data_IF_110650825045
#
_entry.id   IF_110650825045
#
_cell.length_a   1.000
_cell.length_b   1.000
_cell.length_c   1.000
_cell.angle_alpha   90.00
_cell.angle_beta   90.00
_cell.angle_gamma   90.00
#
_symmetry.space_group_name_H-M   'P 1'
#
loop_
_entity.id
_entity.type
_entity.pdbx_description
1 polymer ?
#
# COMPACT_ATOMS: atom_id res chain seq x y z
N UNK A 1 -33.26 36.80 -0.29
CA UNK A 1 -33.28 36.07 0.91
C UNK A 1 -33.48 34.32 0.57
N UNK A 2 -34.75 34.46 1.28
CA UNK A 2 -35.08 32.67 0.71
C UNK A 2 -34.47 31.97 -0.88
N UNK A 3 -34.54 32.53 -1.47
CA UNK A 3 -33.75 31.64 -2.97
C UNK A 3 -32.53 31.68 -2.66
N UNK A 4 -31.49 32.24 -1.76
CA UNK A 4 -30.16 32.32 -1.64
C UNK A 4 -30.22 31.49 -0.48
N UNK A 5 -30.92 31.16 0.04
CA UNK A 5 -30.84 30.07 1.50
C UNK A 5 -31.45 28.41 0.81
N UNK A 6 -32.27 28.61 -0.14
CA UNK A 6 -32.69 27.33 -1.15
C UNK A 6 -31.14 27.23 -1.78
N UNK A 7 -31.02 28.07 -2.48
CA UNK A 7 -29.31 27.74 -2.86
C UNK A 7 -28.24 26.76 -2.25
N UNK A 8 -28.30 27.92 -1.16
CA UNK A 8 -27.13 27.26 -0.39
C UNK A 8 -27.27 26.27 0.20
N UNK A 9 -28.78 25.48 0.22
CA UNK A 9 -28.65 24.30 0.83
C UNK A 9 -28.78 23.21 -0.02
N UNK A 10 -28.90 23.74 -1.37
CA UNK A 10 -28.88 22.50 -2.51
C UNK A 10 -27.08 22.66 -2.92
N UNK A 11 -26.22 23.12 -2.60
CA UNK A 11 -25.15 23.23 -2.36
C UNK A 11 -24.21 22.44 -1.41
N UNK A 12 -24.88 22.18 0.10
CA UNK A 12 -24.32 21.53 0.75
C UNK A 12 -24.57 20.01 1.05
N UNK A 13 -25.65 19.82 -0.20
CA UNK A 13 -26.05 18.48 -0.21
C UNK A 13 -25.52 17.50 -0.78
N UNK A 14 -24.80 18.51 -2.27
CA UNK A 14 -23.97 17.58 -3.10
C UNK A 14 -23.28 16.67 -2.38
N UNK A 15 -23.00 15.76 -2.42
CA UNK A 15 -21.19 14.73 -2.03
C UNK A 15 -20.23 15.39 -2.47
N UNK A 16 -19.19 16.19 -1.27
CA UNK A 16 -17.91 16.07 -1.49
C UNK A 16 -17.33 14.98 -2.21
N UNK A 17 -16.97 15.64 -3.72
CA UNK A 17 -15.91 14.65 -4.97
C UNK A 17 -15.01 14.43 -4.71
N UNK A 18 -14.64 14.36 -2.99
CA UNK A 18 -12.96 14.13 -2.64
C UNK A 18 -12.32 12.33 -3.38
N UNK A 19 -13.20 11.84 -3.15
CA UNK A 19 -12.81 10.34 -3.12
C UNK A 19 -13.78 9.32 -3.82
N UNK A 20 -13.35 8.81 -4.74
CA UNK A 20 -14.58 7.46 -5.42
C UNK A 20 -14.55 6.02 -4.77
N UNK A 21 -15.27 4.92 -5.26
CA UNK A 21 -14.44 3.72 -5.11
C UNK A 21 -13.80 3.47 -5.81
N UNK A 22 -13.68 3.81 -7.02
CA UNK A 22 -12.54 3.32 -7.82
C UNK A 22 -11.35 3.90 -7.13
N UNK A 23 -11.32 4.72 -6.42
CA UNK A 23 -9.94 5.18 -5.69
C UNK A 23 -9.75 4.18 -4.36
N UNK A 24 -10.58 4.25 -3.56
CA UNK A 24 -10.60 2.83 -2.58
C UNK A 24 -9.88 1.68 -2.90
N UNK A 25 -10.57 1.16 -4.40
CA UNK A 25 -10.28 -0.12 -4.95
C UNK A 25 -8.53 0.08 -5.76
N UNK A 26 -8.37 0.93 -6.22
CA UNK A 26 -6.91 1.44 -6.70
C UNK A 26 -6.06 1.33 -5.33
N UNK A 27 -5.77 2.02 -4.36
CA UNK A 27 -5.45 1.59 -2.92
C UNK A 27 -5.72 0.17 -2.58
N UNK A 28 -6.40 -0.65 -2.59
CA UNK A 28 -6.29 -1.58 -2.39
C UNK A 28 -5.81 -2.90 -3.20
N UNK A 29 -6.15 -2.69 -4.19
CA UNK A 29 -5.34 -3.93 -5.50
C UNK A 29 -3.71 -3.02 -5.44
N UNK A 30 -3.47 -1.81 -5.46
CA UNK A 30 -1.60 -1.86 -4.86
C UNK A 30 -1.49 -2.08 -3.65
N UNK A 31 -1.90 -2.57 -2.42
CA UNK A 31 -1.24 -3.12 -1.30
C UNK A 31 -1.65 -4.48 -1.88
N UNK A 32 -2.40 -4.89 -1.96
CA UNK A 32 -2.65 -6.62 -2.28
C UNK A 32 -1.36 -6.72 -3.35
N UNK A 33 -1.75 -6.34 -4.16
CA UNK A 33 -0.08 -6.49 -5.38
C UNK A 33 1.21 -6.34 -4.51
N UNK A 34 1.42 -5.58 -3.78
CA UNK A 34 2.73 -5.23 -2.90
C UNK A 34 2.85 -6.39 -1.79
N UNK A 35 2.02 -6.83 -1.40
CA UNK A 35 2.62 -7.68 -0.21
C UNK A 35 2.50 -9.31 -0.76
N UNK A 36 1.35 -9.57 -1.79
CA UNK A 36 1.41 -10.77 -2.01
C UNK A 36 2.88 -10.93 -3.65
N UNK A 37 2.78 -10.04 -3.96
CA UNK A 37 3.94 -10.04 -5.01
C UNK A 37 5.28 -10.27 -4.62
N UNK A 38 5.44 -9.52 -2.96
CA UNK A 38 6.90 -9.17 -2.82
C UNK A 38 6.47 -11.33 -1.94
N UNK A 39 5.61 -11.83 -1.47
CA UNK A 39 5.41 -12.92 -0.68
C UNK A 39 5.80 -14.18 -1.49
N UNK A 40 5.43 -14.13 -2.81
CA UNK A 40 5.58 -15.11 -3.59
C UNK A 40 6.35 -14.90 -4.39
N UNK A 41 7.56 -14.13 -4.41
CA UNK A 41 8.22 -13.27 -5.31
C UNK A 41 7.49 -13.05 -6.96
N UNK A 42 6.36 -12.49 -6.60
CA UNK A 42 6.18 -11.94 -8.37
C UNK A 42 6.11 -10.60 -8.53
N UNK A 43 7.05 -10.62 -9.22
CA UNK A 43 7.99 -8.86 -9.65
C UNK A 43 6.98 -8.41 -10.55
N UNK A 44 5.72 -8.91 -11.48
CA UNK A 44 4.66 -8.05 -12.29
C UNK A 44 3.86 -7.34 -10.70
N UNK A 45 3.73 -7.94 -10.05
CA UNK A 45 2.72 -7.56 -9.41
C UNK A 45 3.36 -6.30 -8.42
N UNK A 46 4.78 -6.51 -8.22
CA UNK A 46 5.43 -5.51 -7.38
C UNK A 46 5.56 -4.47 -8.59
N UNK A 47 5.64 -4.95 -9.60
CA UNK A 47 5.45 -3.49 -10.62
C UNK A 47 4.66 -2.95 -10.97
N UNK A 48 3.60 -3.28 -10.66
CA UNK A 48 2.02 -2.71 -10.74
C UNK A 48 1.75 -1.58 -9.48
N UNK A 49 2.41 -2.36 -8.10
CA UNK A 49 1.88 -1.87 -6.74
C UNK A 49 2.63 -0.51 -6.58
N UNK A 50 4.13 -0.33 -7.26
CA UNK A 50 4.91 0.75 -7.20
C UNK A 50 5.00 1.65 -8.08
N UNK A 51 5.35 3.24 -7.90
CA UNK A 51 6.21 3.60 -8.75
C UNK A 51 7.82 3.35 -9.26
N UNK A 52 7.68 3.67 -10.75
CA UNK A 52 8.81 3.75 -11.56
C UNK A 52 10.17 4.02 -10.37
N UNK A 53 9.32 5.51 -10.19
CA UNK A 53 10.97 6.07 -9.31
C UNK A 53 10.49 5.88 -7.72
N UNK A 54 10.18 4.46 -7.15
CA UNK A 54 10.38 4.44 -6.19
C UNK A 54 11.42 4.76 -5.28
N UNK A 55 10.77 5.55 -4.29
CA UNK A 55 12.04 6.53 -3.11
C UNK A 55 12.40 5.44 -1.76
N UNK A 56 12.00 4.11 -1.68
CA UNK A 56 12.29 3.97 -0.48
C UNK A 56 13.15 3.62 0.37
N UNK A 57 13.66 3.94 1.72
CA UNK A 57 14.99 3.18 2.17
C UNK A 57 13.92 2.07 3.03
N UNK A 58 15.16 1.40 3.42
CA UNK A 58 15.00 0.56 4.38
C UNK A 58 16.35 0.43 5.82
N UNK A 59 15.83 0.44 6.97
CA UNK A 59 17.25 0.25 7.85
C UNK A 59 18.03 -1.52 8.10
N UNK A 60 18.83 -1.27 7.82
CA UNK A 60 19.50 -2.73 8.04
C UNK A 60 19.95 -2.68 8.78
N UNK A 61 20.98 -4.00 9.05
CA UNK A 61 21.65 -4.45 9.99
C UNK A 61 23.03 -5.24 9.80
N UNK A 62 23.85 -5.09 10.41
CA UNK A 62 25.01 -6.11 10.31
C UNK A 62 25.83 -6.14 11.53
N UNK A 63 25.62 -7.31 12.73
CA UNK A 63 26.08 -6.84 13.72
C UNK A 63 26.13 -6.11 14.44
N UNK A 64 27.25 -5.28 14.83
CA UNK A 64 26.63 -3.67 15.52
C UNK A 64 26.42 -2.83 14.55
N UNK A 65 26.65 -3.29 13.61
CA UNK A 65 26.37 -2.05 12.15
C UNK A 65 25.06 -1.54 11.79
N UNK A 66 24.60 -0.62 11.94
CA UNK A 66 23.18 0.12 11.67
C UNK A 66 23.17 0.89 10.80
N UNK A 67 22.70 0.86 9.67
CA UNK A 67 22.37 1.68 8.47
C UNK A 67 21.41 1.78 7.78
N UNK A 68 20.89 2.93 6.91
CA UNK A 68 20.10 3.23 5.98
C UNK A 68 20.56 2.99 4.42
N UNK A 69 19.66 2.33 3.64
CA UNK A 69 20.02 1.85 2.52
C UNK A 69 18.87 2.16 1.73
N UNK A 70 18.96 2.50 0.38
CA UNK A 70 18.06 3.49 -0.37
C UNK A 70 17.58 1.73 -0.96
N UNK A 71 16.34 1.67 -1.50
CA UNK A 71 15.89 0.37 -2.35
C UNK A 71 14.56 0.80 -3.33
N UNK A 72 15.27 1.29 -4.25
CA UNK A 72 14.94 1.40 -5.90
C UNK A 72 13.23 0.18 -6.13
N UNK A 73 12.23 0.22 -7.10
CA UNK A 73 11.68 -0.39 -7.88
C UNK A 73 12.84 -1.80 -8.14
N UNK A 74 13.47 -1.59 -8.70
CA UNK A 74 14.51 -2.97 -9.27
C UNK A 74 14.78 -3.50 -7.86
N UNK A 75 15.38 -3.25 -7.17
CA UNK A 75 16.28 -3.34 -5.51
C UNK A 75 14.77 -4.21 -5.01
N UNK A 76 13.67 -3.60 -4.85
CA UNK A 76 12.96 -3.96 -4.62
C UNK A 76 12.36 -5.39 -5.10
N UNK A 77 12.04 -5.75 -6.14
CA UNK A 77 12.25 -7.03 -7.57
C UNK A 77 13.02 -7.68 -6.97
N UNK A 78 14.17 -7.65 -6.84
CA UNK A 78 15.00 -8.90 -6.99
C UNK A 78 15.36 -9.10 -5.52
N UNK A 79 14.93 -8.10 -4.29
CA UNK A 79 13.97 -8.69 -3.28
C UNK A 79 13.27 -9.56 -3.27
N UNK A 80 12.17 -9.37 -4.47
CA UNK A 80 11.19 -10.64 -3.66
C UNK A 80 11.28 -12.01 -4.69
N UNK A 81 11.86 -11.78 -5.63
CA UNK A 81 12.42 -12.94 -6.15
C UNK A 81 13.17 -14.24 -4.91
N UNK A 82 13.96 -13.21 -4.31
CA UNK A 82 14.49 -14.14 -2.97
C UNK A 82 13.42 -15.12 -2.38
N UNK A 83 11.65 -14.52 -2.36
CA UNK A 83 11.37 -15.42 -1.71
C UNK A 83 9.98 -16.03 -2.31
N UNK A 84 10.68 -16.35 -3.93
CA UNK A 84 10.20 -17.24 -4.38
C UNK A 84 9.78 -19.35 -3.95
N UNK A 85 10.37 -19.15 -2.67
CA UNK A 85 10.87 -20.25 -2.36
C UNK A 85 10.19 -20.30 -1.26
N UNK A 86 9.36 -19.11 -1.05
CA UNK A 86 8.58 -18.83 0.59
C UNK A 86 9.44 -17.57 1.33
N UNK A 87 8.51 -17.16 2.46
CA UNK A 87 9.18 -16.10 3.01
C UNK A 87 9.80 -16.57 4.34
N UNK A 88 11.30 -15.78 4.71
CA UNK A 88 11.80 -16.14 5.91
C UNK A 88 11.16 -14.92 6.86
N UNK A 89 10.30 -14.76 7.05
CA UNK A 89 10.17 -13.43 8.53
C UNK A 89 9.41 -13.92 9.84
N UNK A 90 10.29 -14.03 10.65
CA UNK A 90 9.74 -14.06 12.25
C UNK A 90 8.18 -13.74 12.96
N UNK A 91 8.00 -12.50 11.75
CA UNK A 91 7.08 -11.84 12.22
C UNK A 91 5.81 -12.58 11.48
N UNK A 92 5.55 -12.93 10.32
CA UNK A 92 4.58 -13.75 9.64
C UNK A 92 4.27 -15.27 10.31
N UNK A 93 2.97 -15.00 11.25
CA UNK A 93 2.91 -16.23 12.47
C UNK A 93 2.92 -17.91 11.13
N UNK A 94 4.13 -18.79 11.91
CA UNK A 94 4.69 -19.59 11.72
C UNK A 94 3.88 -20.84 11.71
N UNK A 95 3.20 -21.18 10.18
CA UNK A 95 2.37 -21.92 9.99
C UNK A 95 0.77 -21.40 9.48
N UNK A 96 0.80 -20.09 9.05
CA UNK A 96 -0.39 -19.69 8.54
C UNK A 96 -0.36 -19.41 7.13
N UNK A 97 -1.14 -19.38 6.49
CA UNK A 97 -1.31 -18.63 5.04
C UNK A 97 -1.30 -17.40 5.30
N UNK A 98 -0.96 -16.16 4.50
CA UNK A 98 -0.68 -14.87 4.46
C UNK A 98 -1.84 -14.59 3.54
N UNK A 99 -3.15 -14.21 4.55
CA UNK A 99 -4.44 -13.60 4.06
C UNK A 99 -4.76 -12.12 4.45
N UNK A 100 -3.85 -10.87 3.64
CA UNK A 100 -4.05 -9.97 4.24
C UNK A 100 -4.86 -8.96 4.08
N UNK A 101 -5.83 -8.81 4.95
CA UNK A 101 -6.46 -7.59 6.03
C UNK A 101 -5.85 -6.21 5.17
N UNK A 102 -7.25 -5.68 5.19
CA UNK A 102 -6.64 -4.22 4.71
C UNK A 102 -7.61 -3.56 4.69
N UNK A 103 -7.56 -2.36 6.32
CA UNK A 103 -8.10 -0.90 6.62
C UNK A 103 -7.73 0.00 5.87
N UNK A 104 -8.34 0.57 4.88
CA UNK A 104 -7.82 1.81 4.69
C UNK A 104 -8.46 2.70 5.90
N UNK A 105 -7.43 3.80 6.28
CA UNK A 105 -7.72 4.95 7.56
C UNK A 105 -8.53 6.38 7.18
N UNK A 106 -7.26 7.14 6.23
CA UNK A 106 -7.54 7.69 5.66
C UNK A 106 -6.85 8.06 3.78
N UNK A 107 -7.86 8.93 3.36
CA UNK A 107 -7.22 9.34 1.82
C UNK A 107 -7.31 11.18 1.90
N UNK A 108 -5.65 11.48 1.49
CA UNK A 108 -5.85 13.19 1.41
C UNK A 108 -5.06 13.41 0.00
N UNK A 109 -6.29 13.54 -0.75
CA UNK A 109 -5.52 13.83 -2.34
C UNK A 109 -5.00 12.85 -3.09
N UNK A 110 -3.79 12.80 -2.97
CA UNK A 110 -3.08 11.31 -3.64
C UNK A 110 -2.41 10.19 -2.85
N UNK A 111 -2.69 10.82 -1.56
CA UNK A 111 -1.96 9.80 -0.43
C UNK A 111 -2.89 9.13 0.08
N UNK A 112 -2.73 8.08 0.25
CA UNK A 112 -3.26 6.73 1.27
C UNK A 112 -2.71 6.34 2.22
N UNK A 113 -3.29 6.82 3.69
CA UNK A 113 -2.66 5.46 4.83
C UNK A 113 -3.47 4.90 4.89
N UNK A 114 -3.11 3.23 5.11
CA UNK A 114 -3.90 2.29 5.62
C UNK A 114 -2.72 1.19 6.08
N UNK A 115 -3.78 -0.03 6.80
CA UNK A 115 -3.61 -0.91 7.87
C UNK A 115 -3.38 -2.54 7.47
N UNK A 116 -2.52 -2.89 7.25
CA UNK A 116 -2.92 -4.57 6.65
C UNK A 116 -2.25 -5.10 7.94
N UNK A 117 -2.72 -6.63 8.12
CA UNK A 117 -2.51 -7.48 9.19
C UNK A 117 -2.98 -9.04 8.42
N UNK A 118 -2.68 -9.91 9.08
CA UNK A 118 -2.73 -11.55 8.60
C UNK A 118 -3.89 -11.47 9.45
N UNK A 119 -5.35 -12.43 9.03
CA UNK A 119 -6.35 -12.98 10.00
C UNK A 119 -5.91 -13.98 10.39
#
# INVERSE_FOLDING_TARGET
MKKIILMLAVVLALPALGQTKEDSLGIKKAITDYIEGWATGNVERIQNAVSPELSKRRVAASGELVFAQDMSRSLLCASALANAKGVRMQDLTPGKELVPEIKILDIDGINASAKTWNA
#
